data_IF_452984477560
#
_entry.id   IF_452984477560
#
_cell.length_a   1.000
_cell.length_b   1.000
_cell.length_c   1.000
_cell.angle_alpha   90.00
_cell.angle_beta   90.00
_cell.angle_gamma   90.00
#
_symmetry.space_group_name_H-M   'P 1'
#
loop_
_entity.id
_entity.type
_entity.pdbx_description
1 polymer ?
#
# COMPACT_ATOMS: atom_id res chain seq x y z
N UNK A 1 -6.29 9.18 -7.00
CA UNK A 1 -5.29 8.71 -6.69
C UNK A 1 -5.13 7.19 -6.36
N UNK A 2 -5.99 6.25 -5.40
CA UNK A 2 -6.12 4.74 -5.61
C UNK A 2 -5.79 4.25 -7.03
N UNK A 3 -6.51 5.01 -8.40
CA UNK A 3 -5.89 3.71 -9.68
C UNK A 3 -5.04 4.08 -10.23
N UNK A 4 -3.97 4.89 -9.43
CA UNK A 4 -2.69 5.54 -9.74
C UNK A 4 -2.16 4.59 -9.44
N UNK A 5 -1.91 4.06 -7.89
CA UNK A 5 -1.82 3.42 -7.64
C UNK A 5 -1.60 1.69 -7.22
N UNK A 6 -2.98 1.65 -7.53
CA UNK A 6 -3.17 0.62 -8.76
C UNK A 6 -2.36 -0.03 -9.68
N UNK A 7 -2.56 0.47 -10.83
CA UNK A 7 -1.84 0.69 -11.63
C UNK A 7 -0.44 0.51 -11.91
N UNK A 8 0.01 1.04 -10.95
CA UNK A 8 1.79 0.99 -10.05
C UNK A 8 2.11 -0.17 -9.79
N UNK A 9 1.28 -0.73 -8.87
CA UNK A 9 1.49 -2.38 -8.43
C UNK A 9 1.31 -3.34 -9.42
N UNK A 10 0.07 -3.27 -10.25
CA UNK A 10 -0.28 -4.05 -11.09
C UNK A 10 1.23 -4.12 -12.33
N UNK A 11 1.83 -3.14 -13.19
CA UNK A 11 2.75 -2.29 -13.75
C UNK A 11 4.52 -3.21 -13.47
N UNK A 12 4.53 -2.69 -11.81
CA UNK A 12 6.05 -2.85 -11.88
C UNK A 12 5.89 -3.90 -10.20
N UNK A 13 4.96 -4.35 -9.21
CA UNK A 13 4.98 -5.01 -8.16
C UNK A 13 5.45 -6.66 -9.17
N UNK A 14 5.42 -7.06 -10.41
CA UNK A 14 6.49 -8.44 -10.93
C UNK A 14 8.07 -8.22 -10.87
N UNK A 15 8.33 -6.59 -11.04
CA UNK A 15 9.87 -5.80 -10.93
C UNK A 15 10.60 -7.26 -9.92
N UNK A 16 9.80 -7.45 -8.61
CA UNK A 16 10.59 -8.19 -7.44
C UNK A 16 10.93 -9.31 -8.18
N UNK A 17 10.29 -9.92 -8.29
CA UNK A 17 10.08 -11.77 -9.28
C UNK A 17 10.98 -11.23 -9.99
N UNK A 18 11.22 -10.39 -10.74
CA UNK A 18 11.88 -10.63 -12.18
C UNK A 18 13.37 -10.09 -11.80
N UNK A 19 13.68 -9.55 -10.74
CA UNK A 19 14.78 -9.29 -10.10
C UNK A 19 15.48 -10.62 -9.59
N UNK A 20 14.70 -11.27 -8.75
CA UNK A 20 15.19 -12.56 -7.65
C UNK A 20 15.30 -13.25 -8.85
N UNK A 21 14.90 -13.42 -10.00
CA UNK A 21 14.95 -14.59 -11.02
C UNK A 21 16.87 -13.97 -11.68
N UNK A 22 16.63 -13.03 -11.74
CA UNK A 22 18.06 -12.48 -11.98
C UNK A 22 19.39 -12.54 -11.25
N UNK A 23 19.20 -13.30 -10.10
CA UNK A 23 19.78 -12.97 -9.13
C UNK A 23 20.31 -11.49 -8.68
N UNK A 24 19.44 -10.70 -8.71
CA UNK A 24 19.77 -9.06 -8.17
C UNK A 24 18.91 -9.00 -6.96
N UNK A 25 19.02 -9.30 -5.97
CA UNK A 25 18.82 -9.34 -4.52
C UNK A 25 18.67 -7.22 -4.24
N UNK A 26 19.82 -6.67 -4.79
CA UNK A 26 19.38 -5.26 -5.02
C UNK A 26 18.62 -4.60 -4.84
N UNK A 27 18.20 -5.01 -7.00
CA UNK A 27 17.53 -4.31 -7.49
C UNK A 27 15.70 -5.10 -6.80
N UNK A 28 16.13 -6.65 -6.59
CA UNK A 28 14.55 -6.87 -5.55
C UNK A 28 14.26 -6.21 -4.89
N UNK A 29 15.26 -5.92 -3.90
CA UNK A 29 14.56 -5.75 -2.70
C UNK A 29 14.57 -3.57 -2.92
N UNK A 30 14.80 -3.24 -3.64
CA UNK A 30 14.78 -1.75 -4.06
C UNK A 30 13.16 -1.69 -4.85
N UNK A 31 13.20 -2.72 -5.87
CA UNK A 31 11.84 -2.31 -5.74
C UNK A 31 10.73 -2.56 -5.09
N UNK A 32 10.87 -3.88 -4.13
CA UNK A 32 10.02 -3.62 -3.05
C UNK A 32 10.00 -2.66 -2.27
N UNK A 33 10.68 -1.99 -1.79
CA UNK A 33 10.54 -1.11 -0.94
C UNK A 33 9.93 0.15 -1.84
N UNK A 34 10.42 0.80 -3.25
CA UNK A 34 10.08 1.88 -3.51
C UNK A 34 8.59 1.57 -4.50
N UNK A 35 8.53 0.54 -4.42
CA UNK A 35 7.32 0.29 -5.74
C UNK A 35 6.16 -0.41 -4.55
N UNK A 36 6.40 -1.03 -3.80
CA UNK A 36 5.37 -2.10 -3.51
C UNK A 36 4.53 -1.32 -1.90
N UNK A 37 6.24 -1.62 -0.93
CA UNK A 37 5.75 -0.76 0.08
C UNK A 37 5.41 0.69 0.15
N UNK A 38 6.03 1.58 -0.85
CA UNK A 38 5.33 2.90 -0.99
C UNK A 38 3.93 3.24 -1.28
N UNK A 39 3.63 2.10 -2.49
CA UNK A 39 2.06 2.18 -2.68
C UNK A 39 1.46 1.41 -1.43
N UNK A 40 1.42 0.67 -0.77
CA UNK A 40 0.61 0.24 0.59
C UNK A 40 0.87 1.06 1.56
N UNK A 41 1.92 1.81 1.67
CA UNK A 41 1.85 3.09 2.84
C UNK A 41 1.07 4.06 2.42
N UNK A 42 1.07 4.49 1.11
CA UNK A 42 0.03 5.41 0.52
C UNK A 42 -1.40 4.99 0.46
N UNK A 43 -1.75 4.02 0.21
CA UNK A 43 -3.11 3.55 0.30
C UNK A 43 -3.72 3.51 1.99
N UNK A 44 -2.62 2.99 2.62
CA UNK A 44 -3.12 3.19 4.30
C UNK A 44 -3.47 4.49 4.69
N UNK A 45 -2.69 5.00 4.05
CA UNK A 45 -3.10 7.35 4.23
C UNK A 45 -4.16 7.46 3.92
N UNK A 46 -4.92 7.00 2.72
CA UNK A 46 -5.93 7.00 2.38
C UNK A 46 -7.23 6.66 3.00
N UNK A 47 -6.62 5.15 3.83
CA UNK A 47 -7.93 4.91 4.82
C UNK A 47 -7.43 5.53 6.19
N UNK A 48 -6.48 5.68 6.42
CA UNK A 48 -6.44 6.11 7.74
C UNK A 48 -6.55 7.56 7.88
N UNK A 49 -5.62 8.63 7.62
CA UNK A 49 -5.36 9.55 7.50
C UNK A 49 -5.67 10.76 6.21
N UNK A 50 -7.04 10.91 5.71
CA UNK A 50 -7.79 11.11 4.35
C UNK A 50 -7.70 12.49 4.60
N UNK A 51 -7.45 13.23 5.65
CA UNK A 51 -6.93 14.65 6.08
C UNK A 51 -5.43 15.24 5.88
N UNK A 52 -4.82 14.00 6.10
CA UNK A 52 -3.29 14.47 6.09
C UNK A 52 -2.60 14.26 4.77
N UNK A 53 -2.95 14.46 4.04
CA UNK A 53 -2.58 13.85 3.02
C UNK A 53 -1.23 14.33 2.68
N UNK A 54 0.30 13.88 3.20
CA UNK A 54 1.37 14.21 2.44
C UNK A 54 3.03 13.64 3.54
N UNK A 55 2.45 13.09 4.54
CA UNK A 55 3.66 12.68 5.45
C UNK A 55 4.71 10.97 5.02
N UNK A 56 5.19 10.71 4.95
CA UNK A 56 6.57 9.51 4.46
C UNK A 56 5.75 8.48 5.66
N UNK A 57 6.23 7.17 5.96
CA UNK A 57 6.63 6.19 6.63
C UNK A 57 6.86 6.94 7.73
N UNK A 58 7.38 7.65 7.75
CA UNK A 58 7.98 8.35 9.10
C UNK A 58 7.44 8.74 10.20
N UNK A 59 5.90 9.10 10.02
CA UNK A 59 5.21 9.46 10.49
C UNK A 59 3.79 8.01 10.95
N UNK A 60 4.08 6.77 10.53
CA UNK A 60 2.88 5.93 10.34
C UNK A 60 2.61 5.72 12.06
N UNK A 61 3.82 5.83 12.78
CA UNK A 61 3.51 5.67 14.42
C UNK A 61 2.59 6.30 15.03
N UNK A 62 2.06 7.54 14.45
CA UNK A 62 1.33 8.71 15.12
C UNK A 62 0.11 8.85 14.23
N UNK A 63 -0.10 8.20 12.98
CA UNK A 63 -1.33 8.52 11.89
C UNK A 63 -2.07 6.86 11.82
N UNK A 64 -1.37 5.99 12.37
CA UNK A 64 -1.82 4.51 12.13
C UNK A 64 -2.21 3.47 13.39
N UNK A 65 -3.11 3.04 13.48
CA UNK A 65 -3.20 2.35 14.69
C UNK A 65 -2.29 1.33 14.67
N UNK A 66 -1.54 1.22 16.27
CA UNK A 66 -0.68 0.11 16.53
C UNK A 66 -0.46 -1.04 15.68
N UNK A 67 -1.59 -1.88 15.76
CA UNK A 67 -1.86 -3.28 14.49
C UNK A 67 -1.35 -3.05 13.10
N UNK A 68 -1.60 -1.73 12.58
CA UNK A 68 -1.47 -1.43 11.33
C UNK A 68 0.46 -1.23 11.25
N UNK A 69 1.02 0.02 12.11
CA UNK A 69 2.34 -0.07 12.56
C UNK A 69 3.06 -1.06 12.70
N UNK A 70 2.56 -2.59 13.53
CA UNK A 70 3.43 -3.47 13.83
C UNK A 70 3.15 -4.06 12.34
N UNK A 71 2.26 -4.78 11.67
CA UNK A 71 2.78 -4.81 10.01
C UNK A 71 3.39 -4.71 9.56
N UNK A 72 3.25 -3.49 9.20
CA UNK A 72 4.05 -2.13 8.44
C UNK A 72 5.75 -2.98 8.62
N UNK A 73 6.08 -2.67 9.95
CA UNK A 73 7.19 -2.86 10.55
C UNK A 73 7.81 -4.44 10.07
N UNK A 74 6.79 -4.90 10.42
CA UNK A 74 6.90 -6.56 9.83
C UNK A 74 7.63 -6.61 8.15
N UNK A 75 6.63 -6.12 7.51
CA UNK A 75 6.77 -5.87 6.31
C UNK A 75 8.22 -4.92 5.98
N UNK A 76 8.52 -4.25 6.54
CA UNK A 76 9.55 -3.29 6.33
C UNK A 76 11.52 -4.36 6.09
N UNK A 77 11.28 -4.90 7.40
CA UNK A 77 12.24 -5.56 7.51
C UNK A 77 12.49 -6.87 7.14
N UNK A 78 13.41 -7.06 5.86
CA UNK A 78 13.43 -7.94 5.26
C UNK A 78 14.69 -8.46 5.16
N UNK A 79 14.56 -9.64 6.41
CA UNK A 79 15.68 -10.74 6.83
C UNK A 79 16.84 -11.35 5.77
N UNK A 80 16.48 -11.65 4.13
CA UNK A 80 16.82 -12.38 3.58
C UNK A 80 16.61 -12.35 2.31
N UNK A 81 17.02 -12.68 1.62
CA UNK A 81 16.52 -12.46 -0.20
C UNK A 81 15.20 -13.75 -0.83
N UNK A 82 15.07 -14.75 -0.02
CA UNK A 82 14.62 -16.33 0.11
C UNK A 82 12.76 -15.15 1.13
N UNK A 83 13.27 -14.54 2.11
CA UNK A 83 12.02 -13.97 2.60
C UNK A 83 11.28 -12.89 2.11
N UNK A 84 12.11 -11.90 0.51
CA UNK A 84 11.33 -10.93 0.00
C UNK A 84 9.84 -11.07 -1.27
N UNK A 85 9.73 -12.40 -1.42
CA UNK A 85 8.64 -12.86 -1.74
C UNK A 85 7.23 -13.20 -1.09
N UNK A 86 7.65 -13.53 -0.21
CA UNK A 86 6.65 -14.11 0.98
C UNK A 86 6.01 -12.27 1.22
N UNK A 87 6.69 -11.80 1.76
CA UNK A 87 6.72 -10.25 2.36
C UNK A 87 6.02 -9.69 1.04
N UNK A 88 6.95 -9.65 -0.20
CA UNK A 88 6.21 -8.67 -1.20
C UNK A 88 4.32 -9.51 -1.66
N UNK A 89 4.43 -10.60 -1.60
CA UNK A 89 2.47 -11.06 -1.77
C UNK A 89 1.86 -10.57 -1.08
N UNK A 90 2.40 -10.72 0.62
CA UNK A 90 1.55 -10.23 1.82
C UNK A 90 1.30 -8.84 1.72
N UNK A 91 2.43 -7.75 1.10
CA UNK A 91 1.70 -6.54 0.90
C UNK A 91 1.34 -6.22 -0.31
N UNK A 92 1.15 -7.23 -1.29
CA UNK A 92 0.30 -6.70 -2.43
C UNK A 92 -1.04 -7.31 -2.28
N UNK A 93 -1.20 -8.28 -1.39
CA UNK A 93 -2.35 -8.59 -0.78
C UNK A 93 -3.39 -7.48 -0.20
N UNK A 94 -2.39 -6.85 1.18
CA UNK A 94 -3.02 -5.91 2.01
C UNK A 94 -3.03 -5.04 1.08
N UNK A 95 -2.27 -4.18 -0.09
CA UNK A 95 -2.91 -3.13 -1.01
C UNK A 95 -3.67 -3.11 -1.55
N UNK A 96 -4.61 -4.66 -1.78
CA UNK A 96 -5.72 -4.95 -2.37
C UNK A 96 -7.19 -4.24 -2.10
N UNK A 97 -6.86 -5.77 -0.18
CA UNK A 97 -7.95 -5.35 0.96
C UNK A 97 -8.34 -4.12 1.17
N UNK A 98 -6.94 -3.30 1.19
CA UNK A 98 -7.22 -1.60 1.71
C UNK A 98 -8.05 -0.76 0.29
N UNK A 99 -7.79 -1.11 -0.76
CA UNK A 99 -7.83 -0.66 -2.16
C UNK A 99 -9.68 -0.66 -2.45
N UNK A 100 -9.79 -1.85 -1.89
CA UNK A 100 -11.49 -2.28 -1.86
C UNK A 100 -12.23 -1.23 -1.06
N UNK A 101 -11.59 -1.17 0.49
CA UNK A 101 -12.42 -0.64 1.49
C UNK A 101 -12.48 0.65 1.09
N UNK A 102 -11.40 1.53 0.95
CA UNK A 102 -11.24 3.16 0.50
C UNK A 102 -12.26 3.32 -0.95
N UNK A 103 -12.65 1.91 -1.46
CA UNK A 103 -13.77 2.38 -3.11
C UNK A 103 -14.78 1.97 -2.31
N UNK A 104 -15.01 1.55 -1.42
CA UNK A 104 -16.54 1.47 -0.55
C UNK A 104 -16.85 2.75 0.16
N UNK A 105 -15.31 3.15 0.85
CA UNK A 105 -15.92 4.55 1.55
C UNK A 105 -16.25 5.33 0.43
N UNK A 106 -15.29 5.74 -0.56
CA UNK A 106 -15.84 6.52 -1.28
C UNK A 106 -17.10 6.80 -2.17
N UNK A 107 -17.42 5.29 -2.56
CA UNK A 107 -18.97 5.19 -2.69
C UNK A 107 -19.98 5.52 -1.79
N UNK A 108 -19.56 5.39 -0.65
CA UNK A 108 -21.02 5.64 0.52
C UNK A 108 -20.45 7.15 0.66
N UNK A 109 -19.44 7.93 0.80
CA UNK A 109 -19.42 8.85 0.74
C UNK A 109 -20.06 10.06 -0.45
N UNK A 110 -20.11 9.34 -2.18
CA UNK A 110 -20.79 9.99 -3.12
C UNK A 110 -22.54 9.87 -2.69
N UNK A 111 -22.76 8.68 -2.24
CA UNK A 111 -24.22 8.56 -1.47
C UNK A 111 -24.92 9.48 -0.93
N UNK A 112 -24.21 9.52 0.38
CA UNK A 112 -24.45 10.67 1.22
C UNK A 112 -24.85 12.04 0.81
N UNK A 113 -23.50 12.49 -0.01
CA UNK A 113 -23.71 13.75 -0.34
C UNK A 113 -24.57 14.21 -1.73
N UNK A 114 -25.14 12.64 -2.78
CA UNK A 114 -26.38 13.11 -3.46
C UNK A 114 -27.58 12.59 -2.84
N UNK A 115 -27.91 13.00 -1.74
CA UNK A 115 -29.36 12.90 -1.23
C UNK A 115 -29.94 14.32 -1.18
N UNK A 116 -31.16 13.80 -1.71
CA UNK A 116 -32.15 14.94 -2.10
C UNK A 116 -32.06 16.03 -1.65
N UNK A 117 -31.28 17.47 -2.09
CA UNK A 117 -32.27 18.92 -2.24
C UNK A 117 -32.03 18.74 -3.44
N UNK A 118 -33.11 19.56 -4.08
CA UNK A 118 -34.23 20.69 -3.46
C UNK A 118 -35.37 20.46 -4.41
N UNK A 119 -36.27 20.37 -3.58
CA UNK A 119 -37.89 20.53 -4.18
C UNK A 119 -38.05 22.15 -5.19
#
# INVERSE_FOLDING_TARGET
RRDRLSRRIALFGPLVSKELHRRNALGALEAYQRIVLDSLVQMLQMRYTPAHHGFNVRYARHEFPPEVVGRLEELSYVGSQEDLPAKCRTAVEWFRETAEEVGEADIRSRIRHSGPGSA
#
